data_IF_431435469016
#
_entry.id   IF_431435469016
#
_cell.length_a   1.000
_cell.length_b   1.000
_cell.length_c   1.000
_cell.angle_alpha   90.00
_cell.angle_beta   90.00
_cell.angle_gamma   90.00
#
_symmetry.space_group_name_H-M   'P 1'
#
loop_
_entity.id
_entity.type
_entity.pdbx_description
1 polymer ?
2 polymer ?
3 polymer ?
4 non-polymer ?
5 non-polymer ?
6 water ?
#
loop_
_entity_poly.entity_id
_entity_poly.type
_entity_poly.pdbx_seq_one_letter_code
_entity_poly.pdbx_strand_id
2 'polydeoxyribonucleotide' '(DC)(DG)(DC)(DT)(DA)(DG)(DT)(DG)(DA)(DC)(DT)(DC)(DA)(DT)' ?
3 'polydeoxyribonucleotide' '(DT)(DC)(DT)(DC)(DG)(DT)(DC)(DA)(DC)(DT)(DA)(DG)(DC)(DG)' ?
#
# COMPACT_ATOMS: atom_id res chain seq x y z
N UNK A 2 -3.28 -6.24 -0.64
CA UNK A 2 -2.89 -6.83 -1.91
C UNK A 2 -4.05 -7.49 -2.62
N UNK A 3 -4.11 -7.33 -3.94
CA UNK A 3 -5.16 -7.96 -4.74
C UNK A 3 -4.77 -9.39 -5.08
N UNK A 4 -5.70 -10.32 -4.84
CA UNK A 4 -5.43 -11.74 -4.98
C UNK A 4 -5.02 -12.14 -6.40
N UNK A 5 -3.72 -12.32 -6.61
CA UNK A 5 -3.20 -12.81 -7.87
C UNK A 5 -3.46 -11.91 -9.06
N UNK A 6 -3.42 -10.60 -8.84
CA UNK A 6 -3.64 -9.65 -9.92
C UNK A 6 -2.45 -9.64 -10.88
N UNK A 7 -1.25 -9.84 -10.33
CA UNK A 7 -0.03 -9.85 -11.12
C UNK A 7 -0.04 -10.96 -12.18
N UNK A 8 -0.53 -12.13 -11.80
CA UNK A 8 -0.59 -13.26 -12.70
C UNK A 8 -1.66 -13.06 -13.77
N UNK A 9 -2.73 -12.37 -13.40
CA UNK A 9 -3.84 -12.12 -14.31
C UNK A 9 -3.44 -11.26 -15.48
N UNK A 10 -2.60 -10.28 -15.24
CA UNK A 10 -2.31 -9.28 -16.23
C UNK A 10 -0.91 -9.42 -16.74
N UNK A 11 -0.45 -10.64 -16.76
CA UNK A 11 0.91 -10.97 -17.09
C UNK A 11 1.25 -10.38 -18.43
N UNK A 12 0.32 -10.40 -19.37
CA UNK A 12 0.63 -9.93 -20.71
C UNK A 12 1.13 -8.48 -20.71
N UNK A 13 0.79 -7.74 -19.65
CA UNK A 13 1.17 -6.34 -19.54
C UNK A 13 2.45 -6.17 -18.72
N UNK A 14 3.03 -7.28 -18.28
CA UNK A 14 4.23 -7.25 -17.47
C UNK A 14 5.48 -7.21 -18.34
N UNK A 15 6.51 -6.52 -17.87
CA UNK A 15 7.75 -6.38 -18.62
C UNK A 15 8.97 -6.48 -17.71
N UNK A 16 9.75 -7.56 -17.85
CA UNK A 16 10.99 -7.75 -17.09
C UNK A 16 12.02 -6.67 -17.40
N UNK A 17 12.35 -5.85 -16.40
CA UNK A 17 13.30 -4.77 -16.58
C UNK A 17 14.41 -4.79 -15.53
N UNK A 18 15.27 -3.79 -15.60
CA UNK A 18 16.27 -3.54 -14.57
C UNK A 18 16.19 -2.09 -14.13
N UNK A 19 16.69 -1.79 -12.93
CA UNK A 19 16.57 -0.44 -12.38
C UNK A 19 17.36 0.59 -13.19
N UNK A 20 18.36 0.12 -13.93
CA UNK A 20 19.19 0.98 -14.77
C UNK A 20 18.36 1.74 -15.80
N UNK A 21 17.16 1.22 -16.07
CA UNK A 21 16.22 1.88 -16.97
C UNK A 21 15.91 3.30 -16.51
N UNK A 22 15.87 3.50 -15.20
CA UNK A 22 15.55 4.81 -14.64
C UNK A 22 16.78 5.51 -14.09
N UNK A 23 17.88 5.45 -14.84
CA UNK A 23 19.11 6.11 -14.44
C UNK A 23 18.99 7.61 -14.59
N UNK A 24 19.32 8.34 -13.53
CA UNK A 24 19.21 9.80 -13.55
C UNK A 24 17.79 10.27 -13.39
N UNK A 25 16.94 9.43 -12.80
CA UNK A 25 15.54 9.76 -12.59
C UNK A 25 15.12 9.52 -11.14
N UNK A 26 13.92 9.97 -10.79
CA UNK A 26 13.41 9.86 -9.43
C UNK A 26 12.36 8.77 -9.31
N UNK A 27 12.56 7.87 -8.35
CA UNK A 27 11.63 6.75 -8.13
C UNK A 27 11.21 6.65 -6.66
N UNK A 28 9.92 6.66 -6.41
CA UNK A 28 9.39 6.51 -5.06
C UNK A 28 9.39 5.04 -4.64
N UNK A 29 9.58 4.78 -3.35
CA UNK A 29 9.70 3.42 -2.85
C UNK A 29 8.76 3.12 -1.70
N UNK A 30 8.00 2.03 -1.83
CA UNK A 30 7.15 1.54 -0.75
C UNK A 30 8.02 0.83 0.29
N UNK A 31 8.59 1.61 1.20
CA UNK A 31 9.59 1.12 2.14
C UNK A 31 9.06 0.06 3.10
N UNK A 32 7.73 0.01 3.27
CA UNK A 32 7.12 -0.94 4.18
C UNK A 32 7.41 -2.39 3.79
N UNK A 33 7.52 -2.64 2.49
CA UNK A 33 7.81 -3.98 1.99
C UNK A 33 9.21 -4.43 2.41
N UNK A 34 10.18 -3.56 2.19
CA UNK A 34 11.56 -3.85 2.57
C UNK A 34 11.72 -3.94 4.08
N UNK A 35 10.91 -3.16 4.79
CA UNK A 35 10.90 -3.20 6.25
C UNK A 35 10.39 -4.53 6.75
N UNK A 36 9.30 -5.00 6.15
CA UNK A 36 8.68 -6.27 6.54
C UNK A 36 9.58 -7.45 6.19
N UNK A 37 10.21 -7.37 5.02
CA UNK A 37 11.13 -8.43 4.59
C UNK A 37 12.41 -8.41 5.43
N UNK A 38 12.73 -7.24 5.97
CA UNK A 38 13.92 -7.09 6.79
C UNK A 38 13.68 -7.48 8.24
N UNK A 39 12.42 -7.44 8.65
CA UNK A 39 12.06 -7.80 10.02
C UNK A 39 11.82 -9.30 10.16
N UNK A 40 12.58 -10.09 9.41
CA UNK A 40 12.45 -11.55 9.44
C UNK A 40 13.75 -12.18 9.90
N UNK A 41 14.87 -11.71 9.35
CA UNK A 41 16.17 -12.25 9.70
C UNK A 41 16.60 -11.81 11.10
N UNK A 42 15.84 -10.88 11.69
CA UNK A 42 16.10 -10.41 13.03
C UNK A 42 14.80 -10.32 13.82
N UNK A 43 13.84 -11.14 13.44
CA UNK A 43 12.53 -11.16 14.09
C UNK A 43 12.63 -11.66 15.52
N UNK A 44 13.49 -12.65 15.74
CA UNK A 44 13.70 -13.23 17.06
C UNK A 44 14.20 -12.16 18.03
N UNK A 45 15.36 -11.60 17.71
CA UNK A 45 16.00 -10.58 18.54
C UNK A 45 15.09 -9.38 18.77
N UNK A 46 14.22 -9.11 17.79
CA UNK A 46 13.25 -8.03 17.92
C UNK A 46 12.17 -8.35 18.94
N UNK A 47 11.59 -9.55 18.83
CA UNK A 47 10.50 -9.96 19.71
C UNK A 47 10.98 -10.26 21.13
N UNK A 48 12.28 -10.52 21.27
CA UNK A 48 12.87 -10.77 22.59
C UNK A 48 12.97 -9.48 23.39
N UNK A 49 13.16 -8.37 22.68
CA UNK A 49 13.33 -7.07 23.31
C UNK A 49 14.76 -6.61 23.24
N UNK A 50 15.43 -6.98 22.15
CA UNK A 50 16.84 -6.65 21.97
C UNK A 50 17.06 -5.74 20.77
N UNK A 51 17.82 -4.65 20.97
CA UNK A 51 18.11 -3.67 19.92
C UNK A 51 18.90 -4.27 18.75
N UNK A 52 18.23 -4.50 17.63
CA UNK A 52 18.88 -5.03 16.43
C UNK A 52 18.64 -4.11 15.24
N UNK A 53 19.61 -4.05 14.33
CA UNK A 53 19.53 -3.17 13.18
C UNK A 53 19.82 -3.89 11.86
N UNK A 54 19.37 -5.14 11.77
CA UNK A 54 19.57 -5.93 10.56
C UNK A 54 18.63 -5.45 9.44
N UNK A 55 17.40 -5.11 9.81
CA UNK A 55 16.42 -4.64 8.84
C UNK A 55 16.83 -3.29 8.26
N UNK A 56 17.50 -2.48 9.08
CA UNK A 56 17.99 -1.18 8.64
C UNK A 56 19.00 -1.35 7.50
N UNK A 57 19.99 -2.22 7.74
CA UNK A 57 20.99 -2.51 6.73
C UNK A 57 20.40 -3.24 5.54
N UNK A 58 19.32 -3.98 5.78
CA UNK A 58 18.63 -4.70 4.71
C UNK A 58 17.97 -3.72 3.76
N UNK A 59 17.33 -2.70 4.31
CA UNK A 59 16.71 -1.65 3.50
C UNK A 59 17.77 -0.80 2.82
N UNK A 60 18.83 -0.47 3.57
CA UNK A 60 19.92 0.34 3.04
C UNK A 60 20.70 -0.39 1.96
N UNK A 61 20.57 -1.72 1.93
CA UNK A 61 21.17 -2.51 0.86
C UNK A 61 20.49 -2.18 -0.46
N UNK A 62 19.17 -2.24 -0.46
CA UNK A 62 18.38 -1.89 -1.64
C UNK A 62 18.55 -0.41 -1.99
N UNK A 63 18.62 0.43 -0.96
CA UNK A 63 18.81 1.86 -1.16
C UNK A 63 20.12 2.16 -1.88
N UNK A 64 21.22 1.65 -1.34
CA UNK A 64 22.53 1.83 -1.95
C UNK A 64 22.61 1.17 -3.33
N UNK A 65 21.85 0.09 -3.49
CA UNK A 65 21.77 -0.59 -4.78
C UNK A 65 21.14 0.34 -5.82
N UNK A 66 20.08 1.02 -5.43
CA UNK A 66 19.41 1.97 -6.31
C UNK A 66 20.30 3.17 -6.59
N UNK A 67 21.04 3.60 -5.57
CA UNK A 67 21.95 4.73 -5.72
C UNK A 67 23.12 4.41 -6.64
N UNK A 68 23.49 3.13 -6.69
CA UNK A 68 24.64 2.70 -7.50
C UNK A 68 24.34 2.77 -8.99
N UNK A 69 23.06 2.83 -9.34
CA UNK A 69 22.66 2.91 -10.74
C UNK A 69 22.21 4.31 -11.11
N UNK A 70 22.60 5.29 -10.30
CA UNK A 70 22.28 6.68 -10.56
C UNK A 70 20.80 6.99 -10.49
N UNK A 71 20.15 6.53 -9.42
CA UNK A 71 18.72 6.77 -9.22
C UNK A 71 18.50 7.55 -7.93
N UNK A 72 17.53 8.45 -7.93
CA UNK A 72 17.17 9.21 -6.74
C UNK A 72 15.90 8.64 -6.11
N UNK A 73 16.06 7.87 -5.03
CA UNK A 73 14.95 7.20 -4.35
C UNK A 73 14.17 8.13 -3.42
N UNK A 74 12.86 7.90 -3.32
CA UNK A 74 12.04 8.59 -2.33
C UNK A 74 11.33 7.56 -1.46
N UNK A 75 11.84 7.38 -0.25
CA UNK A 75 11.28 6.39 0.67
C UNK A 75 10.00 6.90 1.31
N UNK A 76 8.91 6.17 1.09
CA UNK A 76 7.61 6.55 1.63
C UNK A 76 7.14 5.58 2.71
N UNK A 77 6.65 6.12 3.81
CA UNK A 77 6.23 5.31 4.94
C UNK A 77 4.76 5.52 5.28
N UNK A 78 4.17 4.55 5.97
CA UNK A 78 2.78 4.67 6.41
C UNK A 78 2.66 5.64 7.58
N UNK A 79 1.51 6.29 7.70
CA UNK A 79 1.25 7.22 8.77
C UNK A 79 0.06 6.83 9.60
N UNK A 80 -0.90 7.75 9.74
CA UNK A 80 -2.11 7.49 10.52
C UNK A 80 -2.95 6.40 9.89
N UNK A 81 -3.50 5.52 10.73
CA UNK A 81 -4.34 4.44 10.24
C UNK A 81 -5.70 4.98 9.81
N UNK A 82 -6.18 4.52 8.66
CA UNK A 82 -7.49 4.92 8.16
C UNK A 82 -8.58 4.53 9.16
N UNK A 83 -9.59 5.40 9.32
CA UNK A 83 -10.72 5.18 10.23
C UNK A 83 -11.47 3.88 9.94
N UNK A 84 -11.35 3.37 8.72
CA UNK A 84 -12.02 2.14 8.33
C UNK A 84 -11.20 0.91 8.74
N UNK A 85 -9.88 1.04 8.66
CA UNK A 85 -8.99 -0.07 8.99
C UNK A 85 -8.55 -0.04 10.45
N UNK A 86 -9.32 0.64 11.28
CA UNK A 86 -9.03 0.74 12.70
C UNK A 86 -9.26 -0.59 13.41
N UNK A 87 -10.47 -1.11 13.26
CA UNK A 87 -10.88 -2.36 13.90
C UNK A 87 -10.01 -3.52 13.45
N UNK A 88 -9.65 -3.53 12.17
CA UNK A 88 -8.79 -4.57 11.61
C UNK A 88 -7.39 -4.47 12.23
N UNK A 89 -6.91 -3.25 12.39
CA UNK A 89 -5.60 -3.00 12.99
C UNK A 89 -5.56 -3.51 14.43
N UNK A 90 -6.59 -3.17 15.21
CA UNK A 90 -6.65 -3.58 16.60
C UNK A 90 -6.84 -5.09 16.72
N UNK A 91 -7.55 -5.67 15.76
CA UNK A 91 -7.78 -7.11 15.73
C UNK A 91 -6.48 -7.86 15.49
N UNK A 92 -5.75 -7.46 14.46
CA UNK A 92 -4.44 -8.05 14.16
C UNK A 92 -3.48 -7.81 15.30
N UNK A 93 -3.64 -6.67 15.97
CA UNK A 93 -2.85 -6.34 17.15
C UNK A 93 -3.09 -7.37 18.26
N UNK A 94 -4.36 -7.64 18.54
CA UNK A 94 -4.71 -8.63 19.57
C UNK A 94 -4.28 -10.04 19.17
N UNK A 95 -4.25 -10.31 17.87
CA UNK A 95 -3.79 -11.61 17.40
C UNK A 95 -2.29 -11.76 17.63
N UNK A 96 -1.54 -10.70 17.34
CA UNK A 96 -0.11 -10.70 17.59
C UNK A 96 0.19 -10.80 19.08
N UNK A 97 -0.65 -10.16 19.89
CA UNK A 97 -0.55 -10.27 21.35
C UNK A 97 -0.84 -11.70 21.80
N UNK A 98 -1.75 -12.35 21.10
CA UNK A 98 -2.12 -13.74 21.42
C UNK A 98 -0.96 -14.67 21.11
N UNK A 99 -0.35 -14.50 19.95
CA UNK A 99 0.81 -15.31 19.57
C UNK A 99 2.00 -15.06 20.51
N UNK A 100 2.17 -13.79 20.89
CA UNK A 100 3.25 -13.42 21.80
C UNK A 100 3.03 -14.01 23.18
N UNK A 101 1.76 -14.12 23.59
CA UNK A 101 1.42 -14.67 24.89
C UNK A 101 1.56 -16.19 24.90
N UNK A 102 1.18 -16.82 23.79
CA UNK A 102 1.27 -18.27 23.67
C UNK A 102 2.68 -18.71 23.27
N UNK A 103 3.56 -17.75 23.03
CA UNK A 103 4.94 -18.04 22.68
C UNK A 103 5.92 -17.51 23.70
N UNK A 104 5.58 -17.65 24.97
CA UNK A 104 6.44 -17.15 26.05
C UNK A 104 6.47 -18.10 27.25
N UNK A 105 5.44 -18.94 27.38
CA UNK A 105 5.36 -19.87 28.50
C UNK A 105 5.09 -21.30 28.05
N UNK A 106 4.19 -21.46 27.10
CA UNK A 106 3.82 -22.78 26.60
C UNK A 106 4.88 -23.31 25.64
N UNK A 107 5.68 -22.40 25.09
CA UNK A 107 6.70 -22.78 24.13
C UNK A 107 8.11 -22.61 24.69
N UNK A 108 8.21 -22.05 25.89
CA UNK A 108 9.52 -21.83 26.52
C UNK A 108 9.72 -22.77 27.70
N UNK A 109 8.62 -23.38 28.16
CA UNK A 109 8.69 -24.34 29.26
C UNK A 109 8.01 -25.66 28.87
N UNK A 110 6.95 -25.56 28.08
CA UNK A 110 6.24 -26.74 27.63
C UNK A 110 6.93 -27.43 26.48
N UNK A 111 7.18 -26.68 25.41
CA UNK A 111 7.87 -27.20 24.24
C UNK A 111 9.08 -26.33 23.90
N UNK A 112 10.12 -26.45 24.71
CA UNK A 112 11.33 -25.63 24.57
C UNK A 112 11.99 -25.81 23.20
N UNK A 113 11.93 -27.03 22.68
CA UNK A 113 12.51 -27.34 21.38
C UNK A 113 11.75 -26.65 20.25
N UNK A 114 10.52 -26.23 20.54
CA UNK A 114 9.71 -25.53 19.56
C UNK A 114 9.17 -24.21 20.11
N UNK A 115 10.08 -23.25 20.28
CA UNK A 115 9.71 -21.95 20.82
C UNK A 115 9.47 -20.94 19.70
N UNK A 116 10.32 -20.98 18.68
CA UNK A 116 10.23 -20.04 17.57
C UNK A 116 9.16 -20.43 16.56
N UNK A 117 7.96 -20.72 17.07
CA UNK A 117 6.82 -21.04 16.22
C UNK A 117 5.79 -19.92 16.29
N UNK A 118 5.36 -19.59 17.51
CA UNK A 118 4.45 -18.47 17.73
C UNK A 118 5.25 -17.21 18.06
N UNK A 119 6.57 -17.34 18.01
CA UNK A 119 7.48 -16.25 18.34
C UNK A 119 7.87 -15.48 17.08
N UNK A 120 7.55 -16.05 15.93
CA UNK A 120 7.92 -15.45 14.65
C UNK A 120 6.70 -15.09 13.81
N UNK A 121 5.51 -15.42 14.32
CA UNK A 121 4.28 -15.12 13.61
C UNK A 121 3.57 -13.91 14.22
N UNK A 122 4.26 -13.24 15.14
CA UNK A 122 3.71 -12.05 15.79
C UNK A 122 4.65 -10.86 15.63
N UNK A 123 4.78 -10.38 14.39
CA UNK A 123 5.67 -9.26 14.09
C UNK A 123 4.89 -8.05 13.63
N UNK A 124 5.26 -6.88 14.15
CA UNK A 124 4.62 -5.63 13.75
C UNK A 124 5.64 -4.54 13.44
N UNK A 125 5.45 -3.87 12.30
CA UNK A 125 6.34 -2.80 11.89
C UNK A 125 5.95 -1.48 12.55
N UNK A 126 6.56 -1.19 13.69
CA UNK A 126 6.24 0.03 14.44
C UNK A 126 6.82 1.27 13.76
N UNK A 127 6.42 2.43 14.24
CA UNK A 127 6.90 3.68 13.68
C UNK A 127 8.32 3.93 14.11
N UNK A 128 8.68 3.36 15.24
CA UNK A 128 10.04 3.52 15.78
C UNK A 128 11.07 2.93 14.82
N UNK A 129 10.80 1.71 14.35
CA UNK A 129 11.67 1.04 13.39
C UNK A 129 11.74 1.84 12.09
N UNK A 130 10.57 2.27 11.61
CA UNK A 130 10.47 3.07 10.40
C UNK A 130 11.31 4.34 10.52
N UNK A 131 11.28 4.96 11.68
CA UNK A 131 12.05 6.17 11.93
C UNK A 131 13.54 5.86 11.99
N UNK A 132 13.87 4.69 12.55
CA UNK A 132 15.26 4.23 12.59
C UNK A 132 15.80 4.06 11.17
N UNK A 133 14.92 3.67 10.26
CA UNK A 133 15.28 3.59 8.85
C UNK A 133 15.38 4.97 8.24
N UNK A 134 14.49 5.87 8.67
CA UNK A 134 14.46 7.23 8.16
C UNK A 134 15.76 7.99 8.45
N UNK A 135 16.26 7.86 9.68
CA UNK A 135 17.51 8.51 10.06
C UNK A 135 18.67 8.04 9.18
N UNK A 136 18.80 6.72 9.05
CA UNK A 136 19.87 6.12 8.25
C UNK A 136 19.76 6.52 6.78
N UNK A 137 18.52 6.70 6.31
CA UNK A 137 18.28 7.09 4.93
C UNK A 137 18.66 8.54 4.69
N UNK A 138 18.27 9.41 5.61
CA UNK A 138 18.60 10.83 5.51
C UNK A 138 20.10 11.05 5.67
N UNK A 139 20.76 10.14 6.38
CA UNK A 139 22.21 10.24 6.58
C UNK A 139 22.96 10.00 5.27
N UNK A 140 22.27 9.46 4.28
CA UNK A 140 22.88 9.17 2.98
C UNK A 140 22.39 10.15 1.91
N UNK A 141 21.58 11.12 2.33
CA UNK A 141 21.08 12.14 1.42
C UNK A 141 19.84 11.70 0.67
N UNK A 142 19.25 10.58 1.09
CA UNK A 142 18.04 10.06 0.45
C UNK A 142 16.79 10.68 1.07
N UNK A 143 15.96 11.29 0.23
CA UNK A 143 14.74 11.93 0.69
C UNK A 143 13.77 10.92 1.30
N UNK A 144 13.06 11.34 2.33
CA UNK A 144 12.05 10.50 2.97
C UNK A 144 10.75 11.29 3.13
N UNK A 145 9.63 10.57 3.10
CA UNK A 145 8.32 11.21 3.19
C UNK A 145 7.29 10.28 3.81
N UNK A 146 6.88 10.58 5.03
CA UNK A 146 5.85 9.80 5.70
C UNK A 146 4.47 10.22 5.21
N UNK A 147 3.71 9.26 4.69
CA UNK A 147 2.36 9.51 4.23
C UNK A 147 1.46 9.90 5.40
N UNK A 148 0.47 10.79 5.15
CA UNK A 148 -0.49 11.14 6.20
C UNK A 148 -1.33 9.94 6.61
N UNK A 149 -1.53 9.02 5.67
CA UNK A 149 -2.24 7.78 5.95
C UNK A 149 -1.54 6.60 5.30
N UNK A 150 -2.26 5.87 4.44
CA UNK A 150 -1.68 4.73 3.76
C UNK A 150 -0.67 5.17 2.71
N UNK A 151 0.53 4.60 2.75
CA UNK A 151 1.61 4.99 1.85
C UNK A 151 1.26 4.70 0.39
N UNK A 152 0.33 3.78 0.18
CA UNK A 152 -0.14 3.42 -1.15
C UNK A 152 -0.64 4.65 -1.91
N UNK A 153 -1.55 5.40 -1.28
CA UNK A 153 -2.14 6.57 -1.90
C UNK A 153 -1.11 7.67 -2.14
N UNK A 154 -0.15 7.79 -1.23
CA UNK A 154 0.91 8.78 -1.35
C UNK A 154 1.80 8.49 -2.55
N UNK A 155 2.22 7.23 -2.66
CA UNK A 155 3.01 6.76 -3.80
C UNK A 155 2.25 7.00 -5.10
N UNK A 156 0.96 6.65 -5.09
CA UNK A 156 0.09 6.84 -6.24
C UNK A 156 0.08 8.31 -6.65
N UNK A 157 0.00 9.21 -5.69
CA UNK A 157 0.04 10.64 -5.97
C UNK A 157 1.38 11.04 -6.59
N UNK A 158 2.46 10.60 -5.95
CA UNK A 158 3.80 10.93 -6.41
C UNK A 158 4.02 10.51 -7.85
N UNK A 159 3.43 9.37 -8.23
CA UNK A 159 3.54 8.90 -9.61
C UNK A 159 2.62 9.68 -10.55
N UNK A 160 1.40 9.94 -10.10
CA UNK A 160 0.41 10.63 -10.93
C UNK A 160 0.68 12.12 -11.07
N UNK A 161 1.48 12.67 -10.15
CA UNK A 161 1.79 14.10 -10.18
C UNK A 161 3.03 14.38 -11.03
N UNK A 162 3.68 13.33 -11.49
CA UNK A 162 4.87 13.47 -12.31
C UNK A 162 6.11 13.76 -11.48
N UNK A 163 5.97 13.67 -10.15
CA UNK A 163 7.10 13.89 -9.25
C UNK A 163 8.09 12.74 -9.36
N UNK A 164 7.57 11.51 -9.36
CA UNK A 164 8.40 10.33 -9.59
C UNK A 164 7.94 9.62 -10.86
N UNK A 165 8.82 8.81 -11.42
CA UNK A 165 8.54 8.13 -12.69
C UNK A 165 7.92 6.76 -12.48
N UNK A 166 8.38 6.04 -11.46
CA UNK A 166 7.90 4.70 -11.18
C UNK A 166 7.70 4.47 -9.69
N UNK A 167 6.99 3.39 -9.35
CA UNK A 167 6.74 3.04 -7.96
C UNK A 167 7.25 1.63 -7.66
N UNK A 168 8.21 1.53 -6.75
CA UNK A 168 8.76 0.23 -6.35
C UNK A 168 8.00 -0.32 -5.16
N UNK A 169 7.30 -1.42 -5.36
CA UNK A 169 6.50 -2.03 -4.29
C UNK A 169 6.32 -3.53 -4.51
N UNK A 170 5.65 -4.17 -3.55
CA UNK A 170 5.29 -5.58 -3.66
C UNK A 170 3.79 -5.71 -3.43
N UNK A 171 3.16 -4.59 -3.10
CA UNK A 171 1.72 -4.55 -2.85
C UNK A 171 0.96 -4.30 -4.16
N UNK A 172 0.01 -5.17 -4.44
CA UNK A 172 -0.75 -5.10 -5.70
C UNK A 172 -1.82 -4.01 -5.68
N UNK A 173 -2.01 -3.39 -4.52
CA UNK A 173 -3.02 -2.35 -4.37
C UNK A 173 -2.67 -1.10 -5.19
N UNK A 174 -1.38 -0.91 -5.44
CA UNK A 174 -0.89 0.26 -6.16
C UNK A 174 -1.47 0.35 -7.58
N UNK A 175 -1.69 -0.81 -8.19
CA UNK A 175 -2.28 -0.85 -9.53
C UNK A 175 -3.71 -0.33 -9.51
N UNK A 176 -4.44 -0.65 -8.44
CA UNK A 176 -5.84 -0.23 -8.31
C UNK A 176 -5.95 1.27 -8.06
N UNK A 177 -4.89 1.88 -7.55
CA UNK A 177 -4.87 3.30 -7.28
C UNK A 177 -4.67 4.11 -8.56
N UNK A 178 -4.29 3.42 -9.63
CA UNK A 178 -4.15 4.06 -10.94
C UNK A 178 -2.75 4.55 -11.24
N UNK A 179 -1.75 3.89 -10.66
CA UNK A 179 -0.37 4.24 -10.94
C UNK A 179 -0.02 3.96 -12.39
N UNK A 180 0.90 4.75 -12.95
CA UNK A 180 1.30 4.60 -14.34
C UNK A 180 2.47 3.63 -14.49
N UNK A 181 3.34 3.59 -13.48
CA UNK A 181 4.49 2.70 -13.49
C UNK A 181 4.67 2.01 -12.15
N UNK A 182 4.62 0.69 -12.16
CA UNK A 182 4.80 -0.10 -10.94
C UNK A 182 5.82 -1.20 -11.13
N UNK A 183 6.85 -1.21 -10.28
CA UNK A 183 7.89 -2.24 -10.34
C UNK A 183 7.74 -3.24 -9.21
N UNK A 184 7.35 -4.47 -9.56
CA UNK A 184 7.11 -5.51 -8.57
C UNK A 184 8.19 -6.58 -8.60
N UNK A 185 8.20 -7.43 -7.57
CA UNK A 185 9.06 -8.61 -7.51
C UNK A 185 10.55 -8.30 -7.68
N UNK A 186 10.96 -7.09 -7.36
CA UNK A 186 12.34 -6.69 -7.55
C UNK A 186 13.26 -7.35 -6.51
N UNK A 187 14.30 -8.01 -6.99
CA UNK A 187 15.26 -8.66 -6.11
C UNK A 187 16.38 -7.70 -5.71
N UNK A 188 17.39 -8.24 -5.02
CA UNK A 188 18.49 -7.42 -4.50
C UNK A 188 19.41 -6.90 -5.60
N UNK A 189 19.42 -7.59 -6.74
CA UNK A 189 20.30 -7.22 -7.84
C UNK A 189 19.73 -6.07 -8.67
N UNK A 190 18.41 -5.90 -8.61
CA UNK A 190 17.75 -4.82 -9.32
C UNK A 190 16.88 -5.31 -10.47
N UNK A 191 16.53 -6.60 -10.43
CA UNK A 191 15.69 -7.18 -11.45
C UNK A 191 14.24 -7.34 -10.99
N UNK A 192 13.34 -6.59 -11.63
CA UNK A 192 11.94 -6.62 -11.27
C UNK A 192 11.02 -6.66 -12.48
N UNK A 193 9.72 -6.56 -12.23
CA UNK A 193 8.72 -6.60 -13.30
C UNK A 193 7.93 -5.28 -13.35
N UNK A 194 8.11 -4.54 -14.43
CA UNK A 194 7.41 -3.28 -14.60
C UNK A 194 6.05 -3.48 -15.27
N UNK A 195 5.02 -2.83 -14.72
CA UNK A 195 3.70 -2.86 -15.31
C UNK A 195 3.25 -1.45 -15.68
N UNK A 196 3.36 -1.13 -16.97
CA UNK A 196 2.92 0.16 -17.49
C UNK A 196 1.40 0.14 -17.66
N UNK A 197 0.74 1.19 -17.20
CA UNK A 197 -0.71 1.30 -17.29
C UNK A 197 -1.18 1.28 -18.74
N UNK A 198 -0.46 2.00 -19.59
CA UNK A 198 -0.81 2.11 -21.00
C UNK A 198 -0.80 0.76 -21.70
N UNK A 199 -0.01 -0.17 -21.20
CA UNK A 199 0.10 -1.50 -21.79
C UNK A 199 -0.93 -2.48 -21.23
N UNK A 200 -1.87 -1.97 -20.42
CA UNK A 200 -2.95 -2.80 -19.89
C UNK A 200 -3.81 -3.39 -21.02
N UNK A 201 -3.74 -2.76 -22.18
CA UNK A 201 -4.47 -3.23 -23.35
C UNK A 201 -3.87 -4.45 -24.00
N UNK A 202 -2.67 -4.82 -23.55
CA UNK A 202 -2.01 -6.01 -24.08
C UNK A 202 -2.65 -7.29 -23.53
N UNK A 203 -3.45 -7.14 -22.47
CA UNK A 203 -4.11 -8.27 -21.85
C UNK A 203 -5.42 -8.60 -22.57
N UNK A 204 -5.40 -9.68 -23.35
CA UNK A 204 -6.58 -10.11 -24.09
C UNK A 204 -7.70 -10.55 -23.16
N UNK A 205 -7.33 -11.25 -22.10
CA UNK A 205 -8.29 -11.78 -21.14
C UNK A 205 -9.01 -10.65 -20.40
N UNK A 206 -8.39 -9.47 -20.39
CA UNK A 206 -8.94 -8.31 -19.70
C UNK A 206 -10.17 -7.75 -20.42
N UNK A 207 -10.12 -7.75 -21.75
CA UNK A 207 -11.23 -7.24 -22.54
C UNK A 207 -11.19 -5.72 -22.66
N UNK A 208 -12.35 -5.08 -22.46
CA UNK A 208 -12.42 -3.63 -22.50
C UNK A 208 -12.35 -3.04 -21.09
N UNK A 209 -11.79 -3.82 -20.16
CA UNK A 209 -11.61 -3.36 -18.79
C UNK A 209 -10.18 -2.86 -18.59
N UNK A 210 -9.71 -2.06 -19.53
CA UNK A 210 -8.34 -1.56 -19.49
C UNK A 210 -8.29 -0.09 -19.07
N UNK A 211 -9.45 0.52 -18.89
CA UNK A 211 -9.52 1.89 -18.40
C UNK A 211 -9.30 1.90 -16.89
N UNK A 212 -8.81 3.02 -16.37
CA UNK A 212 -8.48 3.13 -14.95
C UNK A 212 -9.69 2.89 -14.06
N UNK A 213 -10.83 3.46 -14.44
CA UNK A 213 -12.06 3.33 -13.66
C UNK A 213 -12.55 1.88 -13.62
N UNK A 214 -12.66 1.26 -14.78
CA UNK A 214 -13.14 -0.13 -14.86
C UNK A 214 -12.16 -1.10 -14.19
N UNK A 215 -10.87 -0.82 -14.35
CA UNK A 215 -9.84 -1.64 -13.70
C UNK A 215 -9.97 -1.53 -12.19
N UNK A 216 -10.25 -0.31 -11.72
CA UNK A 216 -10.47 -0.07 -10.30
C UNK A 216 -11.67 -0.86 -9.80
N UNK A 217 -12.79 -0.73 -10.51
CA UNK A 217 -14.01 -1.47 -10.20
C UNK A 217 -13.73 -2.97 -10.13
N UNK A 218 -12.92 -3.47 -11.05
CA UNK A 218 -12.57 -4.88 -11.09
C UNK A 218 -11.79 -5.29 -9.85
N UNK A 219 -10.76 -4.52 -9.52
CA UNK A 219 -9.94 -4.81 -8.35
C UNK A 219 -10.74 -4.79 -7.07
N UNK A 220 -11.67 -3.83 -6.96
CA UNK A 220 -12.52 -3.74 -5.77
C UNK A 220 -13.50 -4.92 -5.70
N UNK A 221 -14.11 -5.24 -6.83
CA UNK A 221 -15.11 -6.30 -6.89
C UNK A 221 -14.49 -7.67 -6.66
N UNK A 222 -13.19 -7.79 -6.95
CA UNK A 222 -12.47 -9.04 -6.76
C UNK A 222 -12.05 -9.23 -5.31
N UNK A 223 -12.17 -8.17 -4.52
CA UNK A 223 -11.81 -8.21 -3.12
C UNK A 223 -10.53 -7.44 -2.82
N UNK A 224 -10.54 -6.67 -1.74
CA UNK A 224 -9.38 -5.89 -1.34
C UNK A 224 -9.40 -5.58 0.15
N UNK A 225 -8.51 -4.68 0.58
CA UNK A 225 -8.42 -4.29 1.98
C UNK A 225 -9.68 -3.56 2.43
N UNK A 226 -10.22 -2.74 1.53
CA UNK A 226 -11.34 -1.86 1.86
C UNK A 226 -12.67 -2.61 1.82
N UNK A 227 -12.69 -3.75 1.15
CA UNK A 227 -13.91 -4.53 1.00
C UNK A 227 -13.62 -5.98 0.63
N UNK A 228 -14.23 -6.91 1.36
CA UNK A 228 -14.06 -8.33 1.09
C UNK A 228 -14.88 -8.77 -0.12
N UNK A 229 -14.39 -9.79 -0.81
CA UNK A 229 -15.06 -10.29 -2.01
C UNK A 229 -16.28 -11.14 -1.68
N UNK A 230 -17.22 -11.19 -2.62
CA UNK A 230 -18.40 -12.03 -2.47
C UNK A 230 -18.01 -13.51 -2.62
N UNK A 231 -18.87 -14.39 -2.13
CA UNK A 231 -18.62 -15.82 -2.21
C UNK A 231 -18.59 -16.31 -3.65
N UNK A 232 -17.49 -16.94 -4.05
CA UNK A 232 -17.35 -17.46 -5.40
C UNK A 232 -17.06 -16.37 -6.41
N UNK A 233 -16.45 -15.28 -5.95
CA UNK A 233 -16.10 -14.16 -6.81
C UNK A 233 -14.63 -13.82 -6.74
N UNK A 234 -13.96 -13.81 -7.88
CA UNK A 234 -12.56 -13.45 -7.96
C UNK A 234 -12.28 -12.48 -9.09
N UNK A 235 -11.11 -12.59 -9.69
CA UNK A 235 -10.70 -11.69 -10.77
C UNK A 235 -11.46 -11.97 -12.06
N UNK A 236 -11.49 -13.23 -12.46
CA UNK A 236 -12.08 -13.63 -13.73
C UNK A 236 -13.56 -13.28 -13.82
N UNK A 237 -14.32 -13.62 -12.78
CA UNK A 237 -15.77 -13.42 -12.79
C UNK A 237 -16.14 -11.93 -12.71
N UNK A 238 -15.39 -11.16 -11.93
CA UNK A 238 -15.64 -9.72 -11.82
C UNK A 238 -15.30 -9.03 -13.14
N UNK A 239 -14.17 -9.42 -13.72
CA UNK A 239 -13.75 -8.92 -15.02
C UNK A 239 -14.80 -9.22 -16.06
N UNK A 240 -15.39 -10.41 -15.97
CA UNK A 240 -16.47 -10.81 -16.87
C UNK A 240 -17.71 -9.95 -16.64
N UNK A 241 -18.00 -9.64 -15.38
CA UNK A 241 -19.12 -8.78 -15.03
C UNK A 241 -18.99 -7.42 -15.69
N UNK A 242 -17.81 -6.81 -15.57
CA UNK A 242 -17.59 -5.48 -16.14
C UNK A 242 -17.47 -5.52 -17.67
N UNK A 243 -17.00 -6.65 -18.19
CA UNK A 243 -16.80 -6.81 -19.62
C UNK A 243 -18.14 -7.01 -20.34
N UNK A 244 -19.09 -7.62 -19.64
CA UNK A 244 -20.42 -7.85 -20.20
C UNK A 244 -21.38 -6.74 -19.79
N UNK A 245 -20.86 -5.70 -19.16
CA UNK A 245 -21.69 -4.58 -18.71
C UNK A 245 -21.63 -3.43 -19.70
N UNK A 246 -22.77 -2.77 -19.87
CA UNK A 246 -22.86 -1.61 -20.77
C UNK A 246 -23.47 -0.41 -20.05
N UNK A 247 -23.85 -0.60 -18.79
CA UNK A 247 -24.48 0.46 -18.01
C UNK A 247 -23.46 1.42 -17.41
N UNK A 248 -23.67 2.73 -17.62
CA UNK A 248 -22.81 3.78 -17.06
C UNK A 248 -22.78 3.75 -15.54
N UNK A 249 -23.92 3.47 -14.91
CA UNK A 249 -24.00 3.41 -13.46
C UNK A 249 -23.56 2.05 -12.94
N UNK A 250 -22.53 2.04 -12.12
CA UNK A 250 -21.95 0.81 -11.61
C UNK A 250 -22.86 0.11 -10.61
N UNK A 251 -23.63 0.89 -9.84
CA UNK A 251 -24.49 0.36 -8.79
C UNK A 251 -25.47 -0.70 -9.30
N UNK A 252 -26.18 -0.37 -10.38
CA UNK A 252 -27.14 -1.30 -10.96
C UNK A 252 -26.48 -2.59 -11.42
N UNK A 253 -25.26 -2.47 -11.93
CA UNK A 253 -24.47 -3.63 -12.34
C UNK A 253 -24.16 -4.51 -11.14
N UNK A 254 -23.74 -3.87 -10.04
CA UNK A 254 -23.47 -4.59 -8.80
C UNK A 254 -24.73 -5.28 -8.31
N UNK A 255 -25.88 -4.68 -8.57
CA UNK A 255 -27.16 -5.29 -8.20
C UNK A 255 -27.49 -6.48 -9.10
N UNK A 256 -27.04 -6.43 -10.35
CA UNK A 256 -27.33 -7.49 -11.31
C UNK A 256 -26.15 -8.43 -11.53
N UNK A 257 -25.21 -8.44 -10.59
CA UNK A 257 -24.03 -9.29 -10.69
C UNK A 257 -24.39 -10.78 -10.79
N UNK A 258 -25.44 -11.18 -10.09
CA UNK A 258 -25.89 -12.56 -10.12
C UNK A 258 -26.58 -12.89 -11.43
N UNK A 259 -27.10 -11.85 -12.08
CA UNK A 259 -27.77 -12.01 -13.36
C UNK A 259 -26.77 -12.09 -14.51
N UNK A 260 -25.64 -11.40 -14.36
CA UNK A 260 -24.62 -11.39 -15.40
C UNK A 260 -23.77 -12.65 -15.41
N UNK A 261 -23.62 -13.28 -14.24
CA UNK A 261 -22.74 -14.44 -14.12
C UNK A 261 -23.50 -15.76 -14.07
N UNK A 262 -24.82 -15.70 -14.23
CA UNK A 262 -25.67 -16.87 -14.15
C UNK A 262 -25.48 -17.59 -12.82
N UNK A 263 -25.35 -16.83 -11.74
CA UNK A 263 -25.14 -17.38 -10.41
C UNK A 263 -26.24 -16.95 -9.44
N UNK A 264 -26.46 -17.75 -8.41
CA UNK A 264 -27.46 -17.44 -7.39
C UNK A 264 -26.86 -16.58 -6.29
N UNK A 265 -26.58 -15.32 -6.62
CA UNK A 265 -25.96 -14.41 -5.67
C UNK A 265 -26.89 -13.28 -5.24
N UNK A 266 -27.17 -13.23 -3.94
CA UNK A 266 -27.96 -12.14 -3.37
C UNK A 266 -27.05 -11.04 -2.84
N UNK A 267 -27.21 -9.83 -3.37
CA UNK A 267 -26.35 -8.72 -3.00
C UNK A 267 -26.74 -8.07 -1.69
N UNK A 268 -25.83 -8.09 -0.71
CA UNK A 268 -26.06 -7.45 0.59
C UNK A 268 -26.17 -5.94 0.48
N UNK A 269 -27.06 -5.34 1.27
CA UNK A 269 -27.26 -3.90 1.26
C UNK A 269 -26.01 -3.16 1.70
N UNK A 270 -25.29 -3.72 2.66
CA UNK A 270 -24.07 -3.11 3.17
C UNK A 270 -22.91 -3.22 2.18
N UNK A 271 -23.00 -4.20 1.28
CA UNK A 271 -21.94 -4.41 0.30
C UNK A 271 -21.91 -3.28 -0.72
N UNK A 272 -23.08 -2.73 -1.02
CA UNK A 272 -23.18 -1.61 -1.96
C UNK A 272 -22.45 -0.39 -1.40
N UNK A 273 -22.83 0.00 -0.19
CA UNK A 273 -22.20 1.12 0.49
C UNK A 273 -20.71 0.87 0.70
N UNK A 274 -20.36 -0.38 0.98
CA UNK A 274 -18.97 -0.76 1.13
C UNK A 274 -18.18 -0.58 -0.16
N UNK A 275 -18.85 -0.85 -1.28
CA UNK A 275 -18.24 -0.68 -2.60
C UNK A 275 -18.04 0.80 -2.88
N UNK A 276 -19.06 1.60 -2.58
CA UNK A 276 -18.98 3.04 -2.75
C UNK A 276 -17.83 3.62 -1.94
N UNK A 277 -17.70 3.17 -0.70
CA UNK A 277 -16.64 3.65 0.19
C UNK A 277 -15.26 3.18 -0.28
N UNK A 278 -15.19 1.96 -0.79
CA UNK A 278 -13.92 1.42 -1.30
C UNK A 278 -13.45 2.23 -2.50
N UNK A 279 -14.38 2.50 -3.41
CA UNK A 279 -14.08 3.30 -4.60
C UNK A 279 -13.70 4.72 -4.25
N UNK A 280 -14.43 5.32 -3.32
CA UNK A 280 -14.14 6.67 -2.86
C UNK A 280 -12.82 6.74 -2.11
N UNK A 281 -12.40 5.60 -1.56
CA UNK A 281 -11.12 5.53 -0.86
C UNK A 281 -9.98 5.43 -1.86
N UNK A 282 -10.17 4.59 -2.88
CA UNK A 282 -9.18 4.48 -3.94
C UNK A 282 -9.03 5.79 -4.70
N UNK A 283 -10.12 6.54 -4.82
CA UNK A 283 -10.12 7.79 -5.56
C UNK A 283 -9.65 8.98 -4.75
N UNK A 284 -10.35 9.27 -3.65
CA UNK A 284 -10.11 10.51 -2.90
C UNK A 284 -9.50 10.29 -1.52
N UNK A 285 -8.49 9.42 -1.42
CA UNK A 285 -7.80 9.25 -0.16
C UNK A 285 -6.84 10.42 0.06
N UNK A 286 -6.83 10.96 1.27
CA UNK A 286 -6.01 12.12 1.58
C UNK A 286 -4.52 11.80 1.50
N UNK A 287 -3.81 12.58 0.70
CA UNK A 287 -2.36 12.45 0.58
C UNK A 287 -1.69 13.77 0.91
N UNK A 288 -0.36 13.77 0.97
CA UNK A 288 0.35 15.00 1.29
C UNK A 288 1.14 15.52 0.09
N UNK A 289 0.75 16.71 -0.38
CA UNK A 289 1.47 17.38 -1.45
C UNK A 289 2.80 17.92 -0.90
N UNK A 290 3.92 17.42 -1.43
CA UNK A 290 5.24 17.87 -0.97
C UNK A 290 5.62 19.24 -1.51
N UNK A 291 5.06 19.61 -2.67
CA UNK A 291 5.39 20.86 -3.31
C UNK A 291 4.64 22.04 -2.70
N UNK A 292 3.32 22.01 -2.80
CA UNK A 292 2.48 23.07 -2.26
C UNK A 292 2.37 22.97 -0.74
N UNK A 293 2.88 21.87 -0.19
CA UNK A 293 2.95 21.64 1.24
C UNK A 293 1.57 21.74 1.91
N UNK A 294 0.62 20.97 1.39
CA UNK A 294 -0.73 20.96 1.93
C UNK A 294 -1.33 19.55 1.88
N UNK A 295 -2.46 19.37 2.54
CA UNK A 295 -3.11 18.07 2.63
C UNK A 295 -4.28 17.97 1.66
N UNK A 296 -4.09 17.23 0.57
CA UNK A 296 -5.10 17.11 -0.48
C UNK A 296 -5.46 15.65 -0.76
N UNK A 297 -6.66 15.41 -1.32
CA UNK A 297 -7.02 14.05 -1.73
C UNK A 297 -6.18 13.57 -2.91
N UNK A 298 -6.22 12.27 -3.19
CA UNK A 298 -5.44 11.69 -4.28
C UNK A 298 -5.83 12.29 -5.62
N UNK A 299 -7.13 12.37 -5.88
CA UNK A 299 -7.63 12.97 -7.10
C UNK A 299 -8.55 14.14 -6.81
N UNK A 300 -8.75 15.01 -7.80
CA UNK A 300 -9.67 16.13 -7.66
C UNK A 300 -11.10 15.63 -7.55
N UNK A 301 -11.89 16.24 -6.68
CA UNK A 301 -13.27 15.83 -6.47
C UNK A 301 -14.11 16.02 -7.73
N UNK A 302 -14.81 14.97 -8.13
CA UNK A 302 -15.70 15.04 -9.28
C UNK A 302 -17.00 15.74 -8.92
N UNK A 303 -18.01 15.61 -9.79
CA UNK A 303 -19.29 16.25 -9.56
C UNK A 303 -20.17 15.43 -8.63
N UNK A 304 -20.05 14.11 -8.71
CA UNK A 304 -20.88 13.22 -7.91
C UNK A 304 -20.14 12.74 -6.66
N UNK A 305 -19.86 13.67 -5.76
CA UNK A 305 -19.19 13.34 -4.49
C UNK A 305 -19.30 14.48 -3.49
N UNK A 306 -19.75 14.16 -2.28
CA UNK A 306 -19.79 15.13 -1.19
C UNK A 306 -18.59 14.92 -0.27
N UNK A 307 -17.62 15.84 -0.34
CA UNK A 307 -16.35 15.73 0.40
C UNK A 307 -16.54 15.65 1.91
N UNK A 308 -17.67 16.14 2.41
CA UNK A 308 -17.94 16.16 3.84
C UNK A 308 -18.43 14.80 4.35
N UNK A 309 -18.51 13.83 3.45
CA UNK A 309 -18.99 12.50 3.80
C UNK A 309 -17.87 11.46 3.68
N UNK A 310 -16.70 11.90 3.26
CA UNK A 310 -15.57 11.00 3.04
C UNK A 310 -14.66 10.93 4.26
N UNK A 311 -15.23 10.63 5.41
CA UNK A 311 -14.47 10.54 6.66
C UNK A 311 -13.63 9.27 6.69
N UNK A 312 -14.16 8.20 6.10
CA UNK A 312 -13.48 6.91 6.07
C UNK A 312 -12.21 6.94 5.23
N UNK A 313 -12.14 7.90 4.31
CA UNK A 313 -10.99 8.01 3.42
C UNK A 313 -9.90 8.88 4.01
N UNK A 314 -10.07 9.26 5.28
CA UNK A 314 -9.10 10.09 5.97
C UNK A 314 -9.68 11.41 6.39
N UNK A 315 -9.22 11.93 7.53
CA UNK A 315 -9.71 13.20 8.05
C UNK A 315 -8.65 14.29 7.92
N UNK A 316 -9.09 15.52 7.66
CA UNK A 316 -8.19 16.64 7.47
C UNK A 316 -7.56 17.14 8.77
N UNK A 317 -6.29 17.53 8.68
CA UNK A 317 -5.61 18.19 9.78
C UNK A 317 -4.95 19.47 9.26
N UNK A 318 -4.44 20.30 10.17
CA UNK A 318 -3.79 21.54 9.77
C UNK A 318 -2.53 21.24 8.95
N UNK A 319 -2.22 22.11 7.99
CA UNK A 319 -1.11 21.89 7.07
C UNK A 319 0.24 21.77 7.79
N UNK A 320 0.40 22.53 8.88
CA UNK A 320 1.65 22.49 9.64
C UNK A 320 1.81 21.14 10.35
N UNK A 321 0.70 20.65 10.90
CA UNK A 321 0.70 19.36 11.57
C UNK A 321 1.02 18.23 10.59
N UNK A 322 0.35 18.25 9.44
CA UNK A 322 0.60 17.27 8.39
C UNK A 322 2.02 17.37 7.88
N UNK A 323 2.57 18.58 7.89
CA UNK A 323 3.94 18.80 7.47
C UNK A 323 4.92 18.18 8.47
N UNK A 324 4.59 18.28 9.75
CA UNK A 324 5.44 17.69 10.78
C UNK A 324 5.30 16.17 10.83
N UNK A 325 4.16 15.67 10.37
CA UNK A 325 3.95 14.23 10.26
C UNK A 325 4.76 13.68 9.09
N UNK A 326 4.69 14.37 7.95
CA UNK A 326 5.36 13.95 6.73
C UNK A 326 6.87 13.92 6.89
N UNK A 327 7.41 14.90 7.63
CA UNK A 327 8.85 14.97 7.85
C UNK A 327 9.33 13.88 8.79
N UNK A 328 8.41 13.35 9.59
CA UNK A 328 8.74 12.31 10.55
C UNK A 328 9.13 12.89 11.91
N UNK A 329 8.95 14.20 12.06
CA UNK A 329 9.28 14.87 13.31
C UNK A 329 8.24 14.61 14.39
N UNK A 330 7.00 14.40 13.98
CA UNK A 330 5.90 14.21 14.91
C UNK A 330 5.49 12.73 15.02
N UNK A 331 5.37 12.25 16.25
CA UNK A 331 4.90 10.89 16.50
C UNK A 331 3.45 10.76 16.07
N UNK A 332 3.11 9.63 15.46
CA UNK A 332 1.77 9.39 14.95
C UNK A 332 0.78 9.16 16.10
N UNK A 333 1.24 8.54 17.17
CA UNK A 333 0.37 8.17 18.28
C UNK A 333 0.24 9.27 19.34
N UNK A 334 1.37 9.75 19.85
CA UNK A 334 1.37 10.71 20.94
C UNK A 334 1.28 12.16 20.44
N UNK A 335 1.43 12.34 19.12
CA UNK A 335 1.32 13.64 18.47
C UNK A 335 2.28 14.68 19.03
N UNK A 336 3.45 14.23 19.47
CA UNK A 336 4.48 15.15 19.96
C UNK A 336 5.73 15.06 19.10
N UNK A 337 6.50 16.15 19.09
CA UNK A 337 7.71 16.23 18.27
C UNK A 337 8.80 15.31 18.81
N UNK A 338 9.32 14.44 17.94
CA UNK A 338 10.39 13.53 18.32
C UNK A 338 11.69 13.91 17.61
N UNK A 339 11.58 14.76 16.60
CA UNK A 339 12.74 15.20 15.83
C UNK A 339 12.61 16.68 15.48
N UNK A 340 13.74 17.29 15.12
CA UNK A 340 13.75 18.71 14.75
C UNK A 340 14.31 18.90 13.34
N UNK A 341 14.12 17.89 12.49
CA UNK A 341 14.64 17.93 11.13
C UNK A 341 13.92 18.96 10.27
N UNK A 342 14.71 19.77 9.55
CA UNK A 342 14.16 20.75 8.62
C UNK A 342 14.79 20.59 7.24
N UNK A 343 13.95 20.48 6.20
CA UNK A 343 14.41 20.22 4.84
C UNK A 343 15.09 21.42 4.18
N UNK A 344 14.96 22.60 4.78
CA UNK A 344 15.53 23.81 4.20
C UNK A 344 16.87 24.17 4.83
N UNK A 345 17.30 23.36 5.78
CA UNK A 345 18.58 23.58 6.45
C UNK A 345 19.46 22.33 6.38
#
# INVERSE_FOLDING_TARGET
MGIQGLLQFIKEASEPIHVRKYKGQVVAVDTYCWLHKGAIACAEKLAKGEPTDRYVGFCMKFVNMLLSHGIKPILVFDGCTLPSKKEVERSARERRQANLLKGKQLLREGKVSEARECFTRSINITHAMAHKVIKAARSQGVDCLVAPYEADAQLAYLNKAGIVQAIITEDSDLLAFGCKKVILKMDQFGNGLEIDQARLGMCRQLGDVFTEEKFRYMCILSGCDYLSSLRGIGLAKACKVLRLANNPDIVKVIKKIGHYLKMNITVPEDYINGFIRANNTFLYQLVFDPIKRKLIPLNAYEDDVDPETLSYAGQYVDDSIALQIALGNKDINTFEQIDDYNPDTAMPAHSR
#
